data_IF_030193017904
#
_entry.id   IF_030193017904
#
_cell.length_a   1.000
_cell.length_b   1.000
_cell.length_c   1.000
_cell.angle_alpha   90.00
_cell.angle_beta   90.00
_cell.angle_gamma   90.00
#
_symmetry.space_group_name_H-M   'P 1'
#
loop_
_entity.id
_entity.type
_entity.pdbx_description
1 polymer ?
#
# COMPACT_ATOMS: atom_id res chain seq x y z
N UNK A 1 15.31 -16.60 16.32
CA UNK A 1 13.89 -16.86 16.18
C UNK A 1 14.12 -17.07 14.35
N UNK A 2 12.87 -18.07 14.45
CA UNK A 2 13.13 -18.48 12.72
C UNK A 2 13.00 -17.81 12.01
N UNK A 3 13.23 -17.95 11.04
CA UNK A 3 13.14 -17.17 9.72
C UNK A 3 11.95 -16.28 9.09
N UNK A 4 10.88 -17.65 8.99
CA UNK A 4 8.98 -17.73 9.07
C UNK A 4 8.72 -16.47 9.93
N UNK A 5 9.30 -16.66 11.76
CA UNK A 5 8.34 -16.07 12.60
C UNK A 5 8.95 -14.13 12.18
N UNK A 6 10.26 -14.15 11.90
CA UNK A 6 10.55 -12.56 11.36
C UNK A 6 9.80 -12.44 10.42
N UNK A 7 9.92 -12.97 9.14
CA UNK A 7 9.04 -12.75 8.09
C UNK A 7 7.38 -11.85 8.41
N UNK A 8 6.79 -12.98 9.17
CA UNK A 8 5.51 -12.94 9.88
C UNK A 8 5.02 -11.24 10.57
N UNK A 9 6.20 -11.22 11.09
CA UNK A 9 6.25 -9.93 12.06
C UNK A 9 6.71 -8.81 11.37
N UNK A 10 7.42 -8.95 10.26
CA UNK A 10 7.65 -7.72 9.54
C UNK A 10 6.57 -7.09 8.97
N UNK A 11 6.34 -8.31 8.21
CA UNK A 11 5.31 -8.28 7.23
C UNK A 11 3.61 -7.24 7.68
N UNK A 12 3.34 -8.08 8.87
CA UNK A 12 2.29 -7.61 10.32
C UNK A 12 2.59 -5.91 9.91
N UNK A 13 4.19 -5.45 10.85
CA UNK A 13 4.22 -4.11 11.14
C UNK A 13 4.19 -3.12 9.84
N UNK A 14 5.00 -3.73 9.04
CA UNK A 14 4.82 -2.71 7.73
C UNK A 14 3.19 -2.76 6.69
N UNK A 15 2.30 -3.86 7.40
CA UNK A 15 0.49 -3.77 6.43
C UNK A 15 0.21 -2.71 7.59
N UNK A 16 0.30 -2.80 9.18
CA UNK A 16 -0.30 -2.06 10.36
C UNK A 16 0.48 -0.19 9.55
N UNK A 17 1.90 0.39 9.69
CA UNK A 17 2.18 1.20 9.17
C UNK A 17 1.57 1.82 7.54
N UNK A 18 1.58 0.66 6.55
CA UNK A 18 0.68 1.31 5.66
C UNK A 18 -0.91 1.79 5.69
N UNK A 19 -1.34 0.60 6.74
CA UNK A 19 -2.85 1.68 6.76
C UNK A 19 -3.02 2.73 7.28
N UNK A 20 -1.69 2.57 8.09
CA UNK A 20 -1.54 4.06 9.39
C UNK A 20 -1.54 5.54 8.39
N UNK A 21 -0.76 5.86 7.28
CA UNK A 21 -0.33 6.26 5.80
C UNK A 21 -1.80 6.55 4.85
N UNK A 22 -2.30 5.44 4.87
CA UNK A 22 -3.30 5.66 3.70
C UNK A 22 -4.54 5.75 4.49
N UNK A 23 -4.66 5.87 6.22
CA UNK A 23 -5.60 6.31 6.84
C UNK A 23 -5.41 8.18 7.11
N UNK A 24 -4.15 8.17 7.46
CA UNK A 24 -4.30 9.72 7.26
C UNK A 24 -4.04 10.41 5.98
N UNK A 25 -3.07 9.97 4.92
CA UNK A 25 -3.29 10.43 3.88
C UNK A 25 -4.57 10.77 3.34
N UNK A 26 -5.56 10.25 3.61
CA UNK A 26 -7.18 9.99 2.84
C UNK A 26 -7.80 11.05 3.81
N UNK A 27 -7.46 10.96 5.08
CA UNK A 27 -8.16 11.67 6.30
C UNK A 27 -7.48 13.15 5.43
N UNK A 28 -6.45 13.41 5.55
CA UNK A 28 -5.79 14.89 4.85
C UNK A 28 -6.81 15.77 3.63
N UNK A 29 -7.35 14.46 2.68
CA UNK A 29 -7.83 14.50 1.52
C UNK A 29 -9.02 14.84 1.82
N UNK A 30 -9.94 14.99 2.88
CA UNK A 30 -11.14 15.11 3.51
C UNK A 30 -12.41 13.93 3.30
N UNK A 31 -11.46 12.25 3.12
CA UNK A 31 -12.09 11.62 3.58
C UNK A 31 -12.97 11.00 4.63
N UNK A 32 -14.09 10.77 4.98
CA UNK A 32 -14.80 10.39 5.98
C UNK A 32 -14.14 8.75 6.72
N UNK A 33 -14.13 8.10 5.39
CA UNK A 33 -13.80 6.72 6.11
C UNK A 33 -12.74 6.41 6.98
N UNK A 34 -13.36 5.02 8.24
CA UNK A 34 -12.36 4.56 9.18
C UNK A 34 -11.08 4.06 8.58
N UNK A 35 -10.69 4.14 9.72
CA UNK A 35 -9.09 2.93 9.38
C UNK A 35 -9.08 1.59 9.17
N UNK A 36 -10.59 0.84 9.16
CA UNK A 36 -11.01 -0.16 8.59
C UNK A 36 -10.73 -0.19 6.75
N UNK A 37 -11.17 0.85 6.65
CA UNK A 37 -10.86 1.38 4.64
C UNK A 37 -9.43 1.37 4.19
N UNK A 38 -8.64 2.17 4.98
CA UNK A 38 -7.39 1.64 5.13
C UNK A 38 -6.94 0.54 5.35
N UNK A 39 -7.11 -0.35 6.16
CA UNK A 39 -6.61 -1.15 6.83
C UNK A 39 -6.79 -2.29 5.25
N UNK A 40 -7.85 -2.51 4.95
CA UNK A 40 -8.58 -3.02 3.55
C UNK A 40 -8.00 -2.83 2.45
N UNK A 41 -7.73 -1.08 2.37
CA UNK A 41 -6.79 -0.95 1.04
C UNK A 41 -5.32 -1.21 0.77
N UNK A 42 -4.90 -1.62 2.18
CA UNK A 42 -3.51 -2.08 2.59
C UNK A 42 -2.97 -3.81 2.25
N UNK A 43 -4.16 -4.12 2.52
CA UNK A 43 -4.36 -5.78 2.42
C UNK A 43 -4.65 -5.73 0.94
N UNK A 44 -5.36 -5.20 0.39
CA UNK A 44 -5.76 -5.05 -1.45
C UNK A 44 -4.98 -5.32 -2.01
N UNK A 45 -4.28 -3.61 -1.77
CA UNK A 45 -2.31 -3.59 -2.19
C UNK A 45 -1.60 -4.74 -2.30
N UNK A 46 -1.04 -5.20 -1.21
CA UNK A 46 -0.17 -6.44 -1.01
C UNK A 46 -1.24 -7.73 -1.72
N UNK A 47 -2.41 -8.02 -2.05
CA UNK A 47 -3.09 -9.13 -2.68
C UNK A 47 -2.71 -8.54 -4.18
N UNK A 48 -2.67 -7.37 -4.60
CA UNK A 48 -2.56 -6.98 -5.80
C UNK A 48 -1.06 -7.18 -6.69
N UNK A 49 -0.26 -6.56 -5.81
CA UNK A 49 0.98 -6.56 -5.91
C UNK A 49 1.70 -7.90 -5.82
N UNK A 50 1.23 -8.68 -5.16
CA UNK A 50 1.59 -10.65 -5.07
C UNK A 50 1.35 -11.01 -6.35
N UNK A 51 -0.20 -11.01 -6.47
CA UNK A 51 -0.61 -11.71 -7.76
C UNK A 51 -0.04 -10.97 -8.83
N UNK A 52 0.20 -9.65 -9.23
CA UNK A 52 0.67 -9.00 -10.19
C UNK A 52 1.92 -10.02 -10.39
N UNK A 53 3.18 -9.69 -9.63
CA UNK A 53 4.34 -10.32 -9.53
C UNK A 53 4.49 -11.36 -9.86
N UNK A 54 3.59 -12.22 -9.06
CA UNK A 54 3.92 -13.88 -9.15
C UNK A 54 3.36 -14.06 -10.99
N UNK A 55 2.61 -12.96 -11.75
CA UNK A 55 1.95 -13.89 -12.90
C UNK A 55 2.94 -13.62 -14.22
N UNK A 56 3.54 -11.41 -13.60
CA UNK A 56 3.96 -10.76 -15.16
C UNK A 56 5.81 -11.07 -14.58
N UNK A 57 5.95 -11.71 -13.44
CA UNK A 57 7.35 -11.30 -12.97
C UNK A 57 7.40 -9.88 -12.21
N UNK A 58 9.03 -9.48 -11.61
CA UNK A 58 9.07 -8.38 -11.31
C UNK A 58 9.63 -7.39 -12.20
N UNK A 59 9.52 -6.36 -12.12
CA UNK A 59 9.56 -5.22 -12.85
C UNK A 59 8.55 -4.08 -13.28
N UNK A 60 8.90 -2.92 -13.75
CA UNK A 60 8.04 -1.47 -14.03
C UNK A 60 6.94 -1.93 -14.69
N UNK A 61 6.68 -2.68 -15.65
CA UNK A 61 5.26 -2.99 -16.49
C UNK A 61 4.59 -3.92 -15.01
N UNK A 62 4.91 -4.40 -14.41
CA UNK A 62 4.46 -5.44 -13.48
C UNK A 62 3.98 -4.69 -12.11
N UNK A 63 4.91 -3.39 -11.78
CA UNK A 63 4.81 -2.14 -10.77
C UNK A 63 3.56 -1.49 -10.91
N UNK A 64 3.45 -0.72 -12.77
CA UNK A 64 2.73 -0.05 -13.00
C UNK A 64 1.19 -0.65 -13.26
N UNK A 65 0.81 -2.26 -13.67
CA UNK A 65 -0.45 -2.32 -13.54
C UNK A 65 -0.88 -2.50 -12.77
N UNK A 66 -0.45 -3.27 -11.38
CA UNK A 66 -0.06 -2.99 -9.87
C UNK A 66 -1.03 -2.13 -9.30
N UNK A 67 -0.12 -0.68 -9.79
CA UNK A 67 -0.49 0.43 -9.29
C UNK A 67 -1.74 0.91 -9.73
N UNK A 68 -1.82 0.56 -11.19
CA UNK A 68 -3.17 1.25 -11.58
C UNK A 68 -4.27 0.44 -11.12
N UNK A 69 -4.37 -1.21 -10.87
CA UNK A 69 -5.77 -2.13 -9.94
C UNK A 69 -5.49 -1.73 -9.10
N UNK A 70 -4.90 -1.27 -8.10
CA UNK A 70 -4.67 -0.39 -6.55
C UNK A 70 -5.04 0.54 -6.79
N UNK A 71 -5.19 1.56 -7.64
CA UNK A 71 -5.54 3.35 -7.85
C UNK A 71 -7.34 2.85 -7.94
N UNK A 72 -7.68 1.62 -8.69
CA UNK A 72 -8.97 1.42 -9.17
C UNK A 72 -9.65 1.05 -7.65
N UNK A 73 -8.72 0.11 -7.14
CA UNK A 73 -9.62 -0.26 -5.81
C UNK A 73 -9.34 0.80 -4.45
N UNK A 74 -8.85 1.73 -4.56
CA UNK A 74 -8.93 2.89 -3.71
C UNK A 74 -9.75 4.05 -4.12
N UNK A 75 -10.26 3.87 -5.38
CA UNK A 75 -11.29 4.94 -5.98
C UNK A 75 -12.61 4.31 -5.45
N UNK A 76 -12.96 2.94 -5.25
CA UNK A 76 -14.25 2.30 -5.62
C UNK A 76 -14.16 2.24 -3.80
N UNK A 77 -13.09 1.81 -2.82
CA UNK A 77 -13.49 1.96 -1.38
C UNK A 77 -13.53 3.05 -1.11
N UNK A 78 -13.17 4.17 -1.18
CA UNK A 78 -13.26 5.56 -0.86
C UNK A 78 -14.56 6.39 -1.52
N UNK A 79 -15.17 6.22 -2.46
CA UNK A 79 -16.16 6.40 -3.81
C UNK A 79 -15.54 7.71 -4.22
N UNK A 80 -14.86 8.07 -4.57
CA UNK A 80 -13.79 9.63 -4.92
C UNK A 80 -13.58 9.04 -6.35
N UNK A 81 -13.29 10.33 -7.50
CA UNK A 81 -13.10 10.47 -8.32
C UNK A 81 -11.85 9.99 -8.73
N UNK A 82 -11.66 9.16 -10.09
CA UNK A 82 -10.65 9.13 -10.57
C UNK A 82 -9.69 10.11 -9.81
N UNK A 83 -9.56 11.62 -10.79
CA UNK A 83 -8.90 12.64 -10.51
C UNK A 83 -8.17 12.60 -8.99
N UNK A 84 -9.14 12.65 -7.89
CA UNK A 84 -8.89 12.74 -6.69
C UNK A 84 -7.88 11.25 -6.16
N UNK A 85 -8.29 9.77 -6.45
CA UNK A 85 -7.61 8.96 -6.41
C UNK A 85 -6.39 9.04 -6.85
N UNK A 86 -6.11 9.42 -7.99
CA UNK A 86 -4.58 9.47 -8.54
C UNK A 86 -3.74 10.32 -7.45
N UNK A 87 -3.84 11.14 -7.59
CA UNK A 87 -3.27 12.18 -6.35
C UNK A 87 -3.23 11.36 -5.09
N UNK A 88 -3.83 10.79 -4.39
CA UNK A 88 -3.73 10.28 -3.05
C UNK A 88 -3.04 9.18 -3.41
N UNK A 89 -3.06 8.10 -4.22
CA UNK A 89 -2.05 7.16 -4.41
C UNK A 89 -0.84 7.74 -5.05
N UNK A 90 -0.43 8.91 -5.43
CA UNK A 90 1.05 9.25 -5.94
C UNK A 90 1.28 10.37 -4.06
N UNK A 91 0.95 10.45 -3.60
CA UNK A 91 1.21 11.19 -1.73
C UNK A 91 1.11 9.80 -1.30
N UNK A 92 0.59 8.85 -1.08
CA UNK A 92 0.88 7.76 -0.43
C UNK A 92 2.37 7.10 -1.11
N UNK A 93 2.47 6.93 -2.28
CA UNK A 93 3.74 6.66 -2.73
C UNK A 93 4.79 7.26 -2.47
N UNK A 94 4.81 8.54 -2.72
CA UNK A 94 5.73 9.16 -2.11
C UNK A 94 6.10 9.18 -0.42
N UNK A 95 5.16 9.05 0.25
CA UNK A 95 4.88 9.18 1.38
C UNK A 95 5.55 7.92 2.26
N UNK A 96 4.89 6.49 1.50
CA UNK A 96 5.50 5.63 1.99
C UNK A 96 7.27 5.47 1.55
N UNK A 97 7.52 5.63 0.12
CA UNK A 97 9.05 5.40 0.00
C UNK A 97 9.99 6.42 1.09
N UNK A 98 9.46 7.32 1.59
CA UNK A 98 9.73 8.33 2.83
C UNK A 98 10.21 7.65 3.98
N UNK A 99 9.16 6.92 4.23
CA UNK A 99 9.13 6.46 5.56
C UNK A 99 9.89 5.28 5.37
N UNK A 100 9.71 4.87 4.27
CA UNK A 100 11.05 3.44 4.00
C UNK A 100 12.18 3.63 4.36
N UNK A 101 12.78 4.76 4.31
CA UNK A 101 13.90 4.60 4.73
C UNK A 101 14.37 4.87 6.34
N UNK A 102 13.20 4.97 7.00
CA UNK A 102 13.25 4.96 8.33
C UNK A 102 13.28 3.77 9.25
N UNK A 103 12.02 2.95 8.32
CA UNK A 103 11.85 1.69 8.92
C UNK A 103 12.90 0.33 8.13
N UNK A 104 13.72 -0.05 8.35
CA UNK A 104 14.14 -1.27 8.15
C UNK A 104 13.40 -2.36 7.79
N UNK A 105 12.30 -1.96 8.55
CA UNK A 105 11.46 -3.40 8.08
C UNK A 105 10.52 -3.45 6.52
N UNK A 106 10.99 -2.69 5.87
CA UNK A 106 10.47 -2.33 3.91
C UNK A 106 11.60 -2.69 3.46
N UNK A 107 13.13 -2.41 3.98
CA UNK A 107 14.45 -2.90 3.24
C UNK A 107 14.55 -4.40 3.81
N UNK A 108 13.92 -5.61 3.07
CA UNK A 108 14.69 -7.06 3.69
C UNK A 108 16.43 -7.31 4.14
N UNK A 109 16.55 -7.84 4.61
CA UNK A 109 17.90 -8.03 5.17
C UNK A 109 18.57 -8.42 3.76
N UNK A 110 19.85 -6.90 4.09
CA UNK A 110 21.02 -6.72 2.76
C UNK A 110 21.93 -8.02 3.22
#
# INVERSE_FOLDING_TARGET
MDLTITAVLMFIIALIISAVIIYVITKLFGETEDIKTAFLAAIIGTVIYTIIYFIIGQGLIAAFIAGIVWLIALQKLYTIGWVKSLIIAVVIWIITSIVGWFLPVLTGPV
#
